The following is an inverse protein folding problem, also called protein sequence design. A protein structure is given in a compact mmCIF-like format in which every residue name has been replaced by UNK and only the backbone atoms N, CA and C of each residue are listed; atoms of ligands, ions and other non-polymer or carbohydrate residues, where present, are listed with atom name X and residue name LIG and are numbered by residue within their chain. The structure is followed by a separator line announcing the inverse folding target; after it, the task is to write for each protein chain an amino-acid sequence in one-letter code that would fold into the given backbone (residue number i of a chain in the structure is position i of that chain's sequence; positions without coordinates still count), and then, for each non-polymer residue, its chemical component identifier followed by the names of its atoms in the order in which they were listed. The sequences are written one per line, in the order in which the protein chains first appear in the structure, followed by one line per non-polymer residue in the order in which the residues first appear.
data_IF_677540566538
#
_entry.id   IF_677540566538
#
_cell.length_a   1.000
_cell.length_b   1.000
_cell.length_c   1.000
_cell.angle_alpha   90.00
_cell.angle_beta   90.00
_cell.angle_gamma   90.00
#
_symmetry.space_group_name_H-M   'P 1'
#
loop_
_entity.id
_entity.type
_entity.pdbx_description
1 polymer ?
#
# COMPACT_ATOMS: atom_id res chain seq x y z
N UNK A 1 17.84 -33.69 -40.67
CA UNK A 1 17.66 -33.07 -39.83
C UNK A 1 16.81 -32.72 -39.54
N UNK A 2 16.80 -32.42 -39.63
CA UNK A 2 16.45 -31.61 -38.73
C UNK A 2 15.79 -31.06 -38.69
N UNK A 3 16.35 -31.02 -38.78
CA UNK A 3 15.78 -30.22 -38.04
C UNK A 3 14.78 -29.67 -37.76
N UNK A 4 15.07 -30.01 -38.08
CA UNK A 4 14.27 -29.23 -36.83
C UNK A 4 14.39 -28.62 -36.60
N UNK A 5 14.24 -28.80 -36.41
CA UNK A 5 13.89 -28.50 -35.81
C UNK A 5 13.33 -27.55 -35.48
N UNK A 6 13.58 -27.15 -35.73
CA UNK A 6 13.29 -26.11 -35.30
C UNK A 6 12.67 -25.74 -34.97
N UNK A 7 12.38 -25.92 -35.01
CA UNK A 7 11.94 -25.16 -34.46
C UNK A 7 11.35 -24.96 -34.05
N UNK A 8 11.26 -24.91 -33.51
CA UNK A 8 11.24 -24.55 -32.90
C UNK A 8 10.47 -23.83 -32.17
N UNK A 9 11.12 -23.61 -32.23
CA UNK A 9 11.11 -22.98 -31.29
C UNK A 9 10.95 -22.25 -31.32
N UNK A 10 10.69 -21.86 -31.08
CA UNK A 10 10.59 -21.37 -31.02
C UNK A 10 9.33 -20.18 -30.28
N UNK A 11 8.83 -20.95 -30.67
CA UNK A 11 7.71 -20.29 -30.21
C UNK A 11 7.45 -20.37 -28.86
N UNK A 12 7.91 -20.97 -28.43
CA UNK A 12 7.59 -20.26 -26.81
C UNK A 12 7.75 -19.55 -26.60
N UNK A 13 8.40 -18.73 -27.33
CA UNK A 13 8.62 -17.76 -26.16
C UNK A 13 7.61 -16.61 -26.28
N UNK A 14 7.27 -16.07 -27.25
CA UNK A 14 6.44 -14.92 -26.95
C UNK A 14 5.58 -15.03 -26.19
N UNK A 15 4.72 -16.03 -26.07
CA UNK A 15 3.39 -15.64 -25.60
C UNK A 15 3.51 -15.74 -23.86
N UNK A 16 4.55 -15.98 -23.36
CA UNK A 16 4.83 -15.64 -22.60
C UNK A 16 4.27 -14.36 -22.16
N UNK A 17 5.39 -13.57 -22.31
CA UNK A 17 5.35 -12.76 -22.23
C UNK A 17 4.16 -11.79 -21.32
N UNK A 18 3.09 -12.28 -22.61
CA UNK A 18 1.69 -11.44 -22.28
C UNK A 18 0.95 -11.97 -21.00
N UNK A 19 1.66 -12.99 -20.55
CA UNK A 19 0.86 -12.96 -18.86
C UNK A 19 1.67 -12.59 -18.25
N UNK A 20 2.56 -12.23 -18.22
CA UNK A 20 3.32 -11.18 -17.05
C UNK A 20 1.63 -9.91 -17.16
N UNK A 21 1.61 -8.98 -18.05
CA UNK A 21 0.96 -8.28 -18.26
C UNK A 21 0.15 -8.48 -17.29
N UNK A 22 -0.98 -9.60 -17.90
CA UNK A 22 -2.16 -9.36 -16.57
C UNK A 22 -1.99 -9.47 -14.91
N UNK A 23 -0.73 -9.47 -14.58
CA UNK A 23 -0.48 -9.91 -13.61
C UNK A 23 -0.25 -7.70 -13.04
N UNK A 24 0.00 -7.36 -13.77
CA UNK A 24 0.35 -6.35 -13.48
C UNK A 24 -0.84 -5.17 -12.99
N UNK A 25 -1.99 -5.48 -13.60
CA UNK A 25 -2.89 -4.79 -12.84
C UNK A 25 -3.88 -4.95 -12.13
N UNK A 26 -3.01 -6.12 -10.93
CA UNK A 26 -3.35 -6.58 -10.00
C UNK A 26 -3.20 -5.42 -9.15
N UNK A 27 -4.04 -4.91 -8.20
CA UNK A 27 -3.02 -4.20 -6.91
C UNK A 27 -2.62 -3.01 -6.84
N UNK A 28 -2.81 -2.58 -5.91
CA UNK A 28 -1.99 -1.19 -5.86
C UNK A 28 -1.13 -0.99 -5.86
N UNK A 29 -0.24 0.04 -4.89
CA UNK A 29 1.17 0.36 -4.57
C UNK A 29 1.68 -0.28 -3.38
N UNK A 30 2.97 -1.10 -3.41
CA UNK A 30 3.46 -1.55 -1.92
C UNK A 30 4.58 -0.90 -1.79
N UNK A 31 4.81 -0.09 -0.86
CA UNK A 31 6.16 0.42 -0.82
C UNK A 31 6.38 0.67 1.05
N UNK A 32 7.73 0.55 1.17
CA UNK A 32 7.98 0.39 2.86
C UNK A 32 8.57 2.27 2.67
N UNK A 33 7.83 2.69 3.79
CA UNK A 33 7.88 4.04 4.22
C UNK A 33 9.30 4.55 4.90
N UNK A 34 10.15 5.90 4.24
CA UNK A 34 11.07 6.04 4.97
C UNK A 34 10.99 7.75 5.52
N UNK A 35 11.80 7.42 6.00
CA UNK A 35 11.44 9.29 6.81
C UNK A 35 13.33 9.76 6.66
N UNK A 36 12.94 10.79 5.98
CA UNK A 36 14.20 11.53 5.98
C UNK A 36 15.02 11.92 7.31
N UNK A 37 16.30 12.07 6.99
CA UNK A 37 17.17 11.86 8.22
C UNK A 37 16.98 12.75 8.86
N UNK A 38 16.33 12.74 10.50
CA UNK A 38 16.64 13.63 11.20
C UNK A 38 15.24 14.41 11.35
N UNK A 39 14.30 13.67 10.79
CA UNK A 39 12.74 13.73 10.34
C UNK A 39 11.69 12.58 10.64
N UNK A 40 10.52 12.72 11.49
CA UNK A 40 10.30 12.07 12.34
C UNK A 40 8.66 11.71 11.59
N UNK A 41 8.49 12.64 10.36
CA UNK A 41 7.36 13.04 9.73
C UNK A 41 7.93 12.71 7.92
N UNK A 42 6.88 12.11 7.33
CA UNK A 42 6.54 12.46 5.92
C UNK A 42 5.48 12.70 4.86
N UNK A 43 5.06 12.84 4.12
CA UNK A 43 3.99 13.32 3.28
C UNK A 43 4.27 11.88 2.01
N UNK A 44 3.29 11.55 1.53
CA UNK A 44 3.61 10.49 0.20
C UNK A 44 2.35 10.62 -0.48
N UNK A 45 2.52 11.15 -1.84
CA UNK A 45 1.34 11.38 -2.73
C UNK A 45 0.81 10.26 -3.47
N UNK A 46 -0.07 9.94 -3.77
CA UNK A 46 -0.34 8.58 -4.36
C UNK A 46 -1.87 8.91 -5.19
N UNK A 47 -2.43 7.30 -5.91
CA UNK A 47 -3.16 7.74 -6.70
C UNK A 47 -3.85 6.10 -6.41
N UNK A 48 -4.86 5.69 -6.27
CA UNK A 48 -5.43 4.78 -6.13
C UNK A 48 -6.91 4.71 -6.85
N UNK A 49 -6.42 3.72 -7.41
CA UNK A 49 -7.62 2.93 -8.59
C UNK A 49 -8.46 2.15 -7.99
N UNK A 50 -9.65 2.51 -8.69
CA UNK A 50 -11.20 1.76 -7.97
C UNK A 50 -10.50 0.26 -7.84
N UNK A 51 -11.26 -0.20 -6.22
CA UNK A 51 -11.43 -1.28 -6.02
C UNK A 51 -9.62 -1.87 -5.65
N UNK A 52 -8.71 -0.97 -6.25
CA UNK A 52 -7.23 -1.24 -5.29
C UNK A 52 -7.12 -0.69 -3.98
N UNK A 53 -5.88 -1.00 -3.48
CA UNK A 53 -5.10 -0.94 -2.47
C UNK A 53 -4.37 -0.70 -2.19
N UNK A 54 -3.47 0.64 -1.63
CA UNK A 54 -2.09 1.14 -2.01
C UNK A 54 -1.97 0.51 -0.22
N UNK A 55 -0.42 -0.26 0.33
CA UNK A 55 0.01 -0.17 1.06
C UNK A 55 1.04 0.35 1.59
N UNK A 56 1.60 0.96 2.49
CA UNK A 56 2.28 1.31 2.90
C UNK A 56 3.27 0.87 4.40
N UNK A 57 4.50 0.29 4.78
CA UNK A 57 4.98 -0.78 5.39
C UNK A 57 5.75 0.31 6.07
N UNK A 58 5.29 0.82 7.48
CA UNK A 58 5.94 1.37 8.63
C UNK A 58 7.03 0.40 9.72
N UNK A 59 7.66 0.53 9.67
CA UNK A 59 8.19 -0.10 10.94
C UNK A 59 8.43 0.88 12.36
N UNK A 60 8.16 0.67 13.43
CA UNK A 60 7.59 1.46 14.86
C UNK A 60 7.72 0.69 15.71
N UNK A 61 8.39 0.95 16.94
CA UNK A 61 8.51 0.52 18.38
C UNK A 61 7.40 0.66 18.61
N UNK A 62 6.98 -0.12 20.17
CA UNK A 62 6.17 0.33 20.94
C UNK A 62 6.38 1.17 21.61
N UNK A 63 5.46 1.60 21.83
CA UNK A 63 5.28 3.17 23.14
C UNK A 63 5.56 4.28 22.08
N UNK A 64 5.89 3.71 20.81
CA UNK A 64 5.94 5.56 20.02
C UNK A 64 4.39 5.54 19.69
N UNK A 65 4.25 6.79 19.57
CA UNK A 65 3.02 7.48 18.99
C UNK A 65 3.20 7.83 17.41
N UNK A 66 2.37 7.04 16.73
CA UNK A 66 1.88 7.08 15.52
C UNK A 66 0.75 7.92 15.23
N UNK A 67 0.92 8.70 13.86
CA UNK A 67 0.02 9.94 13.52
C UNK A 67 -0.35 9.42 11.95
N UNK A 68 -1.57 9.31 11.81
CA UNK A 68 -1.82 9.16 10.28
C UNK A 68 -2.79 10.37 9.69
N UNK A 69 -2.74 10.73 8.63
CA UNK A 69 -3.90 11.77 7.99
C UNK A 69 -3.81 11.44 6.53
N UNK A 70 -4.90 11.46 5.83
CA UNK A 70 -5.02 11.93 4.49
C UNK A 70 -5.55 12.58 4.12
N UNK A 71 -5.15 13.19 3.03
CA UNK A 71 -6.18 14.06 2.23
C UNK A 71 -6.91 13.44 0.83
N UNK A 72 -7.49 14.08 0.47
CA UNK A 72 -8.11 14.05 -1.01
C UNK A 72 -8.89 14.92 -1.63
N UNK A 73 -9.28 15.26 -2.97
CA UNK A 73 -9.69 16.46 -3.63
C UNK A 73 -11.54 16.21 -3.02
N UNK A 74 -11.86 15.11 -3.22
CA UNK A 74 -13.62 14.51 -2.82
C UNK A 74 -13.24 14.25 -1.45
N UNK A 75 -12.71 14.01 -0.50
CA UNK A 75 -12.67 13.61 0.74
C UNK A 75 -12.83 12.15 0.51
N UNK A 76 -12.59 11.52 -0.98
CA UNK A 76 -12.71 10.08 -0.80
C UNK A 76 -11.68 8.64 -0.72
N UNK A 77 -10.75 9.35 0.10
CA UNK A 77 -9.92 8.74 0.35
C UNK A 77 -9.59 7.89 2.07
N UNK A 78 -9.49 6.98 2.75
CA UNK A 78 -9.53 5.91 3.45
C UNK A 78 -8.48 5.58 3.80
N UNK A 79 -8.14 5.32 5.14
CA UNK A 79 -6.76 4.75 4.98
C UNK A 79 -7.37 3.25 6.96
N UNK A 80 -6.91 2.22 6.41
CA UNK A 80 -6.68 1.41 7.63
C UNK A 80 -5.07 1.07 8.00
N UNK A 81 -5.16 0.51 9.68
CA UNK A 81 -3.78 0.79 10.16
C UNK A 81 -3.58 -0.69 10.43
N UNK A 82 -2.70 -1.79 10.38
CA UNK A 82 -2.84 -2.79 10.70
C UNK A 82 -1.75 -3.46 11.21
N UNK A 83 -1.55 -4.30 12.12
CA UNK A 83 -0.73 -5.20 12.86
C UNK A 83 -0.05 -6.13 11.83
N UNK A 84 1.51 -6.34 11.69
CA UNK A 84 1.58 -7.13 10.37
C UNK A 84 0.41 -8.88 10.08
N UNK A 85 0.67 -8.89 8.75
CA UNK A 85 -0.31 -9.96 8.43
C UNK A 85 -1.75 -9.07 8.06
N UNK A 86 -1.87 -7.99 8.53
CA UNK A 86 -2.99 -7.42 8.31
C UNK A 86 -4.44 -8.08 8.55
N UNK A 87 -4.19 -8.84 9.50
CA UNK A 87 -4.83 -9.94 10.38
C UNK A 87 -5.51 -8.67 11.58
N UNK A 88 -5.05 -7.59 12.25
CA UNK A 88 -5.83 -7.39 13.60
C UNK A 88 -5.36 -5.40 13.13
N UNK A 89 -6.53 -4.86 13.16
CA UNK A 89 -6.30 -3.35 12.78
C UNK A 89 -6.34 -2.86 14.05
N UNK A 90 -5.59 -1.63 14.37
CA UNK A 90 -5.34 -0.82 15.48
C UNK A 90 -6.42 -0.33 15.68
N UNK A 91 -6.68 -0.19 17.07
CA UNK A 91 -8.49 0.67 17.27
C UNK A 91 -8.76 1.88 16.74
N UNK A 92 -9.65 1.51 15.89
CA UNK A 92 -9.77 3.53 16.06
C UNK A 92 -9.72 3.38 13.98
N UNK A 93 -8.67 2.10 13.42
CA UNK A 93 -8.42 2.50 12.21
C UNK A 93 -8.60 0.99 11.25
N UNK A 94 -9.91 0.50 11.74
CA UNK A 94 -10.47 -0.65 11.02
C UNK A 94 -11.17 -0.52 9.96
N UNK A 95 -11.52 -1.27 9.59
CA UNK A 95 -12.02 -1.34 8.16
C UNK A 95 -13.20 -0.67 7.97
N UNK A 96 -14.22 -0.39 9.22
CA UNK A 96 -15.45 0.00 9.08
C UNK A 96 -15.33 1.28 9.85
N UNK A 97 -14.02 1.78 9.96
CA UNK A 97 -13.59 2.96 10.83
C UNK A 97 -13.62 4.55 9.56
N UNK A 98 -13.71 4.12 8.35
CA UNK A 98 -13.42 4.99 7.37
C UNK A 98 -12.33 5.91 7.95
N UNK A 99 -11.57 5.44 8.71
CA UNK A 99 -10.58 7.10 9.37
C UNK A 99 -9.79 7.92 7.88
N UNK A 100 -9.77 9.05 8.20
CA UNK A 100 -9.24 10.04 7.27
C UNK A 100 -8.07 10.23 8.24
N UNK A 101 -8.40 10.31 9.73
CA UNK A 101 -7.21 10.92 10.77
C UNK A 101 -7.36 10.16 11.64
N UNK A 102 -6.03 9.60 11.92
CA UNK A 102 -5.79 8.94 13.12
C UNK A 102 -4.46 8.89 14.35
N UNK A 103 -4.39 8.72 15.50
CA UNK A 103 -3.32 9.13 16.07
C UNK A 103 -3.48 8.03 17.89
N UNK A 104 -2.35 7.22 17.56
CA UNK A 104 -1.91 6.07 18.74
C UNK A 104 -1.01 6.02 19.25
N UNK A 105 -0.57 5.22 20.33
CA UNK A 105 0.55 4.46 21.18
C UNK A 105 0.62 2.92 20.41
N UNK A 106 1.65 2.82 19.69
CA UNK A 106 1.60 1.68 19.45
C UNK A 106 1.92 0.41 20.15
N UNK A 107 1.70 -0.97 20.20
CA UNK A 107 1.20 -1.76 20.82
C UNK A 107 2.30 -2.55 21.05
N UNK A 108 3.09 -2.33 20.19
CA UNK A 108 4.22 -3.56 19.91
C UNK A 108 5.51 -3.47 18.53
N UNK A 109 6.60 -3.80 18.89
CA UNK A 109 7.58 -3.41 17.85
C UNK A 109 7.09 -4.27 16.97
N UNK A 110 6.97 -3.65 15.58
CA UNK A 110 6.69 -4.06 14.30
C UNK A 110 6.59 -3.17 13.18
N UNK A 111 6.67 -3.97 12.12
CA UNK A 111 5.89 -2.76 10.89
C UNK A 111 5.06 -3.36 10.52
N UNK A 112 3.93 -1.92 10.77
CA UNK A 112 2.43 -1.80 10.71
C UNK A 112 1.99 -1.54 9.34
N UNK A 113 1.26 -2.14 9.08
CA UNK A 113 1.12 -1.73 7.24
C UNK A 113 -0.47 -0.96 7.34
N UNK A 114 -0.75 0.34 6.42
CA UNK A 114 -1.17 1.07 5.98
C UNK A 114 -1.57 1.09 5.25
N UNK A 115 -3.10 1.02 4.88
CA UNK A 115 -3.86 0.16 3.77
C UNK A 115 -4.66 1.24 3.18
N UNK A 116 -4.67 2.02 2.01
CA UNK A 116 -5.10 3.54 1.54
C UNK A 116 -6.26 2.52 0.12
N UNK A 117 -7.75 2.93 0.18
CA UNK A 117 -8.32 2.68 -0.30
C UNK A 117 -9.30 3.86 -0.85
N UNK A 118 -9.91 3.86 -1.76
CA UNK A 118 -10.61 5.42 -2.24
C UNK A 118 -12.29 4.84 -1.51
N UNK A 119 -13.12 5.05 -1.49
CA UNK A 119 -14.72 5.05 -0.78
C UNK A 119 -15.73 5.64 -2.25
N UNK A 120 -15.37 5.91 -3.05
CA UNK A 120 -15.83 6.08 -4.18
C UNK A 120 -14.89 6.41 -5.15
N UNK A 121 -14.97 5.16 -6.16
CA UNK A 121 -13.95 5.67 -7.57
C UNK A 121 -12.77 5.43 -6.99
N UNK A 122 -12.04 6.25 -8.22
CA UNK A 122 -10.24 7.01 -7.64
C UNK A 122 -10.52 7.91 -7.11
N UNK A 123 -9.29 7.41 -6.75
CA UNK A 123 -8.53 8.29 -5.45
C UNK A 123 -7.30 9.03 -5.51
N UNK A 124 -7.09 10.51 -6.00
CA UNK A 124 -5.72 10.74 -5.52
C UNK A 124 -5.41 11.78 -4.27
N UNK A 125 -4.46 11.44 -3.49
CA UNK A 125 -4.57 11.73 -2.15
C UNK A 125 -3.16 12.16 -1.51
N UNK A 126 -2.87 12.57 -0.26
CA UNK A 126 -1.55 12.85 0.16
C UNK A 126 -1.57 12.05 1.54
N UNK A 127 -1.02 11.29 1.70
CA UNK A 127 -0.47 10.27 3.28
C UNK A 127 0.28 11.00 3.98
N UNK A 128 0.25 11.52 4.86
CA UNK A 128 1.17 12.26 6.02
C UNK A 128 1.24 10.89 7.27
N UNK A 129 2.25 10.76 7.19
CA UNK A 129 2.40 9.73 7.96
C UNK A 129 3.84 10.00 9.46
N UNK A 130 3.40 10.12 11.06
CA UNK A 130 4.26 10.80 11.88
C UNK A 130 4.59 9.45 12.50
N UNK A 131 6.33 9.43 13.61
CA UNK A 131 6.13 8.75 14.45
C UNK A 131 7.00 9.41 15.34
N UNK A 132 6.87 9.31 16.84
CA UNK A 132 7.68 10.03 17.76
C UNK A 132 7.49 9.11 18.75
#
# INVERSE_FOLDING_TARGET
MFPGRRSRQIISVFFISIFGLSSIFAQGVKQKVRFARGSSSTTISGAVIRGDRDRYYVGASKGQTMSVKITSLEDNAVFQIFLPGEQEALSGAGEEDDAMKWSGELPEDAEYVIVVGGTRGNATYKLTISIK
#
